data_IF_641717056780
#
_entry.id   IF_641717056780
#
_cell.length_a   1.000
_cell.length_b   1.000
_cell.length_c   1.000
_cell.angle_alpha   90.00
_cell.angle_beta   90.00
_cell.angle_gamma   90.00
#
_symmetry.space_group_name_H-M   'P 1'
#
loop_
_entity.id
_entity.type
_entity.pdbx_description
1 polymer ?
#
# COMPACT_ATOMS: atom_id res chain seq x y z
N UNK A 1 63.84 -30.45 55.11
CA UNK A 1 64.55 -31.05 53.93
C UNK A 1 63.54 -31.07 52.95
N UNK A 2 64.08 -30.50 51.84
CA UNK A 2 63.13 -30.87 50.36
C UNK A 2 61.81 -30.52 50.22
N UNK A 3 61.41 -30.31 48.82
CA UNK A 3 61.93 -29.57 47.66
C UNK A 3 60.75 -29.56 46.77
N UNK A 4 61.13 -28.63 46.03
CA UNK A 4 60.03 -27.89 44.51
C UNK A 4 58.63 -28.06 44.45
N UNK A 5 57.93 -27.02 44.06
CA UNK A 5 57.62 -26.42 42.71
C UNK A 5 57.27 -26.98 41.74
N UNK A 6 56.38 -26.12 41.44
CA UNK A 6 55.37 -26.44 39.74
C UNK A 6 53.30 -26.36 39.96
N UNK A 7 52.73 -26.01 39.81
CA UNK A 7 52.79 -24.59 38.73
C UNK A 7 51.33 -24.49 38.41
N UNK A 8 50.42 -23.57 37.73
CA UNK A 8 49.20 -22.99 37.26
C UNK A 8 48.64 -24.29 36.56
N UNK A 9 46.94 -24.03 37.15
CA UNK A 9 45.79 -23.34 35.97
C UNK A 9 44.34 -23.60 36.41
N UNK A 10 43.58 -22.25 36.53
CA UNK A 10 42.92 -21.39 36.93
C UNK A 10 41.28 -22.18 35.73
N UNK A 11 39.49 -22.63 36.41
CA UNK A 11 39.29 -21.87 36.07
C UNK A 11 37.37 -21.80 36.43
N UNK A 12 36.44 -20.91 36.70
CA UNK A 12 35.86 -20.27 37.36
C UNK A 12 34.39 -21.05 37.45
N UNK A 13 33.42 -20.73 38.51
CA UNK A 13 32.04 -20.43 37.89
C UNK A 13 31.53 -18.65 38.41
N UNK A 14 31.06 -18.19 37.37
CA UNK A 14 29.16 -17.61 37.12
C UNK A 14 29.34 -16.71 38.44
N UNK A 15 28.66 -15.26 37.62
CA UNK A 15 27.93 -14.06 38.47
C UNK A 15 26.71 -14.56 37.56
N UNK A 16 25.44 -14.58 38.57
CA UNK A 16 24.30 -14.36 38.50
C UNK A 16 24.02 -13.06 38.57
N UNK A 17 23.46 -12.36 37.83
CA UNK A 17 22.71 -10.98 37.52
C UNK A 17 21.20 -10.72 37.34
N UNK A 18 20.36 -10.69 37.97
CA UNK A 18 19.18 -10.03 38.04
C UNK A 18 18.82 -8.48 37.28
N UNK A 19 18.07 -8.13 36.68
CA UNK A 19 17.80 -6.93 36.26
C UNK A 19 16.16 -6.80 36.30
N UNK A 20 15.98 -5.76 37.13
CA UNK A 20 14.48 -5.24 37.32
C UNK A 20 13.83 -4.88 36.31
N UNK A 21 12.40 -5.34 35.89
CA UNK A 21 11.71 -4.05 35.15
C UNK A 21 10.75 -3.75 35.91
N UNK A 22 10.09 -2.59 36.37
CA UNK A 22 9.23 -2.36 37.02
C UNK A 22 7.93 -1.84 35.54
N UNK A 23 6.60 -2.21 35.65
CA UNK A 23 5.65 -2.22 34.84
C UNK A 23 5.54 -0.31 35.20
N UNK A 24 5.45 0.22 34.33
CA UNK A 24 4.50 1.52 33.89
C UNK A 24 3.25 1.59 33.31
N UNK A 25 2.45 1.31 33.63
CA UNK A 25 1.42 1.71 32.91
C UNK A 25 0.83 2.93 32.84
N UNK A 26 1.07 3.75 31.20
CA UNK A 26 1.23 4.95 31.24
C UNK A 26 0.06 4.73 29.78
N UNK A 27 -0.67 5.41 29.56
CA UNK A 27 -1.52 6.58 28.62
C UNK A 27 -1.63 6.17 26.98
N UNK A 28 -1.69 4.38 27.40
CA UNK A 28 -1.75 3.94 26.20
C UNK A 28 -2.45 3.56 25.38
N UNK A 29 -4.05 3.26 26.23
CA UNK A 29 -5.20 3.07 25.69
C UNK A 29 -6.04 3.89 24.44
N UNK A 30 -5.63 5.26 25.18
CA UNK A 30 -6.08 6.45 24.09
C UNK A 30 -5.26 6.45 22.53
N UNK A 31 -4.07 5.99 22.27
CA UNK A 31 -3.68 6.14 21.35
C UNK A 31 -3.90 4.47 20.05
N UNK A 32 -4.73 3.66 20.77
CA UNK A 32 -5.13 2.60 19.79
C UNK A 32 -5.83 3.42 18.40
N UNK A 33 -4.82 4.23 17.57
CA UNK A 33 -5.27 3.92 16.03
C UNK A 33 -4.05 3.25 15.55
N UNK A 34 -3.99 2.96 14.73
CA UNK A 34 -2.83 1.43 14.20
C UNK A 34 -2.28 2.85 13.85
N UNK A 35 -1.18 2.56 14.37
CA UNK A 35 0.05 3.10 14.17
C UNK A 35 1.08 2.41 13.03
N UNK A 36 1.31 2.63 11.92
CA UNK A 36 2.23 1.54 10.96
C UNK A 36 3.40 1.62 11.52
N UNK A 37 4.07 0.84 11.00
CA UNK A 37 5.21 0.01 12.02
C UNK A 37 6.48 1.16 10.65
N UNK A 38 7.05 1.65 11.70
CA UNK A 38 8.15 2.67 10.72
C UNK A 38 8.68 1.91 9.37
N UNK A 39 9.09 0.14 9.47
CA UNK A 39 9.88 -0.33 8.74
C UNK A 39 8.80 -0.43 7.66
N UNK A 40 7.29 -0.72 8.08
CA UNK A 40 6.45 -0.94 6.79
C UNK A 40 6.56 0.20 5.60
N UNK A 41 6.44 1.25 6.87
CA UNK A 41 6.90 2.82 5.81
C UNK A 41 7.99 2.62 4.41
N UNK A 42 8.77 2.28 5.09
CA UNK A 42 10.08 2.04 4.78
C UNK A 42 9.67 0.49 3.43
N UNK A 43 9.77 -0.33 3.90
CA UNK A 43 9.81 -1.32 2.59
C UNK A 43 8.71 -0.52 1.50
N UNK A 44 7.40 -0.61 2.13
CA UNK A 44 6.66 0.39 0.66
C UNK A 44 6.76 1.38 0.10
N UNK A 45 7.75 2.63 0.64
CA UNK A 45 8.11 3.37 -0.17
C UNK A 45 9.43 2.82 -1.21
N UNK A 46 10.26 2.02 -0.79
CA UNK A 46 11.05 1.03 -1.38
C UNK A 46 10.67 0.32 -2.96
N UNK A 47 9.30 -0.16 -2.54
CA UNK A 47 8.65 -0.75 -3.58
C UNK A 47 7.77 -0.01 -4.53
N UNK A 48 7.86 0.98 -4.35
CA UNK A 48 6.72 2.01 -5.08
C UNK A 48 7.20 1.73 -6.33
N UNK A 49 5.80 1.57 -7.27
CA UNK A 49 5.83 0.91 -8.62
C UNK A 49 5.90 -1.13 -8.35
N UNK A 50 5.96 -1.21 -7.93
CA UNK A 50 6.29 -2.69 -7.87
C UNK A 50 5.07 -3.46 -7.41
N UNK A 51 4.33 -4.19 -8.15
CA UNK A 51 3.09 -5.29 -7.61
C UNK A 51 3.42 -6.87 -8.44
N UNK A 52 3.30 -7.53 -7.09
CA UNK A 52 3.11 -8.98 -7.81
C UNK A 52 4.62 -9.40 -7.98
N UNK A 53 5.39 -8.43 -7.66
CA UNK A 53 7.36 -8.54 -7.83
C UNK A 53 7.83 -8.01 -9.25
N UNK A 54 6.42 -7.42 -9.98
CA UNK A 54 6.54 -6.41 -11.33
C UNK A 54 6.99 -5.12 -11.24
N UNK A 55 8.07 -4.47 -11.60
CA UNK A 55 7.87 -2.74 -11.71
C UNK A 55 7.62 -2.38 -12.74
N UNK A 56 6.82 -1.44 -12.45
CA UNK A 56 6.07 -0.62 -13.24
C UNK A 56 6.75 1.33 -13.49
N UNK A 57 7.72 1.59 -14.15
CA UNK A 57 7.40 2.75 -13.84
C UNK A 57 6.00 3.80 -14.11
N UNK A 58 5.29 3.74 -15.03
CA UNK A 58 3.73 4.44 -14.98
C UNK A 58 3.40 4.27 -13.82
N UNK A 59 3.04 3.17 -12.85
CA UNK A 59 3.18 3.27 -12.27
C UNK A 59 3.51 3.63 -10.70
N UNK A 60 4.47 4.28 -10.53
CA UNK A 60 5.47 4.93 -9.82
C UNK A 60 5.14 6.25 -9.81
N UNK A 61 4.32 6.70 -10.94
CA UNK A 61 3.81 7.96 -11.35
C UNK A 61 2.42 8.39 -11.15
N UNK A 62 1.97 7.49 -10.58
CA UNK A 62 0.57 7.42 -10.74
C UNK A 62 0.42 7.18 -8.90
N UNK A 63 1.43 6.22 -8.60
CA UNK A 63 1.58 6.35 -7.28
C UNK A 63 1.78 7.63 -6.46
N UNK A 64 3.07 8.28 -6.73
CA UNK A 64 3.76 9.59 -6.40
C UNK A 64 2.48 11.00 -7.09
N UNK A 65 1.77 10.97 -8.14
CA UNK A 65 1.05 11.75 -7.76
C UNK A 65 -0.47 11.65 -6.95
N UNK A 66 -0.81 10.22 -6.60
CA UNK A 66 -1.54 9.71 -5.44
C UNK A 66 -1.42 10.52 -3.99
N UNK A 67 -0.21 9.99 -4.08
CA UNK A 67 0.32 10.62 -2.70
C UNK A 67 0.54 12.15 -2.57
N UNK A 68 0.72 12.88 -3.28
CA UNK A 68 1.04 14.41 -3.69
C UNK A 68 -0.19 14.86 -2.94
N UNK A 69 -1.88 14.33 -4.06
CA UNK A 69 -3.02 14.65 -4.02
C UNK A 69 -3.74 14.89 -2.49
N UNK A 70 -3.66 13.45 -2.20
CA UNK A 70 -3.64 12.87 -0.96
C UNK A 70 -3.15 13.78 0.36
N UNK A 71 -2.01 14.74 0.22
CA UNK A 71 -1.54 15.87 1.68
C UNK A 71 -2.98 16.74 1.47
N UNK A 72 -3.96 16.85 0.52
CA UNK A 72 -4.81 17.67 0.50
C UNK A 72 -6.40 17.75 1.07
N UNK A 73 -6.65 16.39 1.78
CA UNK A 73 -8.09 15.22 1.50
C UNK A 73 -7.31 14.09 2.16
N UNK A 74 -8.44 13.52 3.48
CA UNK A 74 -9.19 12.52 3.93
C UNK A 74 -9.62 11.67 2.71
N UNK A 75 -10.08 11.44 1.63
CA UNK A 75 -10.45 10.96 0.63
C UNK A 75 -10.05 10.69 -0.39
N UNK A 76 -9.17 9.96 -0.16
CA UNK A 76 -7.82 9.24 -1.34
C UNK A 76 -8.78 8.28 -2.75
N UNK A 77 -10.01 8.32 -2.47
CA UNK A 77 -11.10 7.41 -3.43
C UNK A 77 -11.64 8.76 -4.46
N UNK A 78 -11.42 9.87 -3.87
CA UNK A 78 -11.94 10.75 -4.81
C UNK A 78 -10.93 11.29 -5.91
N UNK A 79 -9.65 10.89 -5.92
CA UNK A 79 -8.54 11.19 -6.61
C UNK A 79 -8.33 10.46 -7.60
N UNK A 80 -8.46 10.52 -8.65
CA UNK A 80 -8.36 9.29 -9.93
C UNK A 80 -6.90 8.95 -9.94
N UNK A 81 -5.78 9.64 -9.79
CA UNK A 81 -4.54 9.01 -9.73
C UNK A 81 -3.94 8.03 -8.48
N UNK A 82 -5.04 8.42 -7.21
CA UNK A 82 -5.14 7.18 -6.49
C UNK A 82 -5.99 5.56 -6.70
N UNK A 83 -7.05 5.93 -7.18
CA UNK A 83 -7.97 4.93 -7.74
C UNK A 83 -7.08 4.29 -8.81
N UNK A 84 -6.07 4.94 -9.48
CA UNK A 84 -5.24 4.40 -10.99
C UNK A 84 -4.06 3.58 -9.84
N UNK A 85 -3.58 3.86 -8.93
CA UNK A 85 -2.45 3.87 -8.25
C UNK A 85 -2.68 2.57 -7.64
N UNK A 86 -4.15 3.00 -6.85
CA UNK A 86 -4.49 1.35 -6.33
C UNK A 86 -4.50 0.09 -7.01
N UNK A 87 -4.76 0.01 -8.66
CA UNK A 87 -5.10 -1.01 -9.05
C UNK A 87 -3.67 -1.57 -9.68
N UNK A 88 -2.61 -0.31 -9.49
CA UNK A 88 -1.30 -1.35 -10.24
C UNK A 88 -0.10 -1.41 -9.46
N UNK A 89 -0.70 -1.09 -8.13
CA UNK A 89 0.40 -0.76 -7.13
C UNK A 89 -0.05 -2.03 -5.93
N UNK A 90 -1.37 -2.10 -6.07
CA UNK A 90 -2.27 -3.07 -4.93
C UNK A 90 -2.81 -1.81 -3.67
N UNK A 91 -4.16 -1.75 -3.39
CA UNK A 91 -4.64 -1.18 -2.14
C UNK A 91 -3.94 -1.70 -1.12
N UNK A 92 -3.46 -2.38 -0.42
CA UNK A 92 -2.64 -2.29 0.74
C UNK A 92 -1.19 -2.17 0.81
N UNK A 93 -0.61 -1.56 -0.64
CA UNK A 93 0.59 -0.68 -0.46
C UNK A 93 0.00 0.64 -0.32
N UNK A 94 -1.02 0.79 -1.06
CA UNK A 94 -1.10 2.47 -1.51
C UNK A 94 -2.06 3.26 -0.26
N UNK A 95 -2.54 2.49 0.60
CA UNK A 95 -3.48 2.50 2.08
C UNK A 95 -2.08 2.75 2.92
N UNK A 96 -1.09 1.81 2.91
CA UNK A 96 0.04 1.38 3.72
C UNK A 96 0.48 3.21 3.26
N UNK A 97 1.34 3.51 2.15
CA UNK A 97 1.64 4.82 1.85
C UNK A 97 1.08 6.31 2.33
N UNK A 98 -0.21 6.10 2.10
CA UNK A 98 -1.09 6.63 3.07
C UNK A 98 -1.35 7.19 4.04
N UNK A 99 -0.95 6.14 5.04
CA UNK A 99 -1.23 6.22 7.08
C UNK A 99 0.23 6.90 7.05
N UNK A 100 1.46 6.50 6.25
CA UNK A 100 2.93 6.37 6.69
C UNK A 100 2.78 7.95 6.28
N UNK A 101 2.22 8.62 5.67
CA UNK A 101 2.12 10.21 5.23
C UNK A 101 0.95 11.25 6.13
N UNK A 102 -0.04 10.34 6.21
CA UNK A 102 -0.87 10.74 7.23
C UNK A 102 -1.19 9.21 8.17
N UNK A 103 -0.63 9.61 9.86
CA UNK A 103 -1.06 8.08 10.58
C UNK A 103 -2.45 8.75 10.94
N UNK A 104 -3.13 9.94 10.57
CA UNK A 104 -4.44 9.83 11.27
C UNK A 104 -5.55 9.16 10.03
N UNK A 105 -4.76 8.35 9.09
CA UNK A 105 -5.59 8.26 7.92
C UNK A 105 -6.06 6.99 8.55
N UNK A 106 -7.33 6.26 8.41
CA UNK A 106 -7.95 4.85 8.81
C UNK A 106 -8.31 4.32 7.36
N UNK A 107 -7.75 3.80 6.93
CA UNK A 107 -8.10 2.74 5.62
C UNK A 107 -9.33 2.07 5.55
N UNK A 108 -9.92 1.48 6.80
CA UNK A 108 -11.28 1.12 6.93
C UNK A 108 -12.65 1.66 7.03
N UNK A 109 -12.06 3.33 7.55
CA UNK A 109 -12.83 4.33 6.85
C UNK A 109 -13.07 5.61 5.77
N UNK A 110 -11.91 5.09 5.07
CA UNK A 110 -12.24 5.84 3.85
C UNK A 110 -12.90 6.02 3.24
N UNK A 111 -14.11 6.97 3.02
CA UNK A 111 -14.66 7.24 2.29
C UNK A 111 -15.08 6.53 0.61
N UNK A 112 -16.43 6.09 0.65
CA UNK A 112 -16.51 5.26 -0.97
C UNK A 112 -16.33 5.85 -2.27
N UNK A 113 -15.69 5.29 -3.03
CA UNK A 113 -15.57 5.47 -4.23
C UNK A 113 -16.53 6.91 -4.97
N UNK A 114 -16.01 8.16 -5.28
CA UNK A 114 -16.81 8.73 -6.07
C UNK A 114 -18.10 8.63 -7.14
N UNK A 115 -19.21 8.69 -6.83
CA UNK A 115 -20.16 8.16 -8.26
C UNK A 115 -19.31 8.43 -9.51
N UNK A 116 -19.30 10.02 -9.14
CA UNK A 116 -19.06 10.94 -10.57
C UNK A 116 -17.76 10.46 -10.64
N UNK A 117 -16.82 9.96 -10.14
CA UNK A 117 -15.40 9.44 -10.51
C UNK A 117 -15.81 8.02 -11.52
N UNK A 118 -16.44 7.50 -10.73
CA UNK A 118 -16.49 6.01 -11.44
C UNK A 118 -17.13 6.37 -12.56
N UNK A 119 -18.11 7.33 -12.89
CA UNK A 119 -19.22 7.34 -13.75
C UNK A 119 -17.92 7.62 -15.01
N UNK A 120 -17.00 9.21 -14.63
CA UNK A 120 -16.06 8.93 -15.76
C UNK A 120 -15.34 7.69 -16.00
N UNK A 121 -14.50 7.11 -15.33
CA UNK A 121 -14.15 6.08 -15.93
C UNK A 121 -14.90 4.88 -16.46
N UNK A 122 -15.50 4.65 -16.28
CA UNK A 122 -16.82 3.66 -16.85
C UNK A 122 -17.37 4.40 -18.14
N UNK A 123 -16.95 5.74 -18.52
CA UNK A 123 -17.48 6.72 -19.98
C UNK A 123 -18.79 6.56 -19.48
N UNK A 124 -19.86 6.48 -18.53
CA UNK A 124 -21.66 6.34 -18.71
C UNK A 124 -21.80 6.47 -17.25
N UNK A 125 -23.16 6.57 -17.02
CA UNK A 125 -23.67 7.33 -15.47
C UNK A 125 -24.68 5.66 -14.90
N UNK A 126 -24.14 4.72 -15.33
CA UNK A 126 -25.14 3.53 -14.97
C UNK A 126 -24.45 2.10 -15.71
N UNK A 127 -23.41 2.33 -16.16
CA UNK A 127 -22.74 0.48 -16.98
C UNK A 127 -21.41 0.39 -16.02
N UNK A 128 -21.01 -0.56 -16.23
CA UNK A 128 -20.03 -0.96 -15.35
C UNK A 128 -18.47 -1.13 -16.18
N UNK A 129 -17.60 -0.86 -15.57
CA UNK A 129 -16.20 -0.68 -15.83
C UNK A 129 -15.89 -1.58 -16.87
N UNK A 130 -15.79 -1.42 -18.36
CA UNK A 130 -15.05 -2.57 -19.03
C UNK A 130 -13.56 -2.68 -19.16
N UNK A 131 -12.82 -3.33 -19.69
CA UNK A 131 -10.99 -3.25 -19.56
C UNK A 131 -10.80 -2.00 -20.61
N UNK A 132 -11.54 -1.71 -21.75
CA UNK A 132 -10.57 -0.79 -22.22
C UNK A 132 -10.96 0.43 -21.89
N UNK A 133 -12.56 0.49 -20.85
CA UNK A 133 -12.70 2.17 -20.16
C UNK A 133 -11.42 1.96 -19.09
N UNK A 134 -11.11 1.44 -18.35
CA UNK A 134 -10.40 1.09 -17.39
C UNK A 134 -8.63 1.65 -18.04
N UNK A 135 -8.31 1.22 -19.22
CA UNK A 135 -7.02 1.56 -20.72
C UNK A 135 -6.98 2.63 -20.41
N UNK A 136 -7.94 3.55 -20.83
CA UNK A 136 -8.44 4.83 -21.55
C UNK A 136 -8.13 5.65 -20.22
N UNK A 137 -8.88 5.12 -19.15
CA UNK A 137 -8.47 5.96 -18.04
C UNK A 137 -7.29 5.97 -17.25
N UNK A 138 -6.63 4.73 -17.49
CA UNK A 138 -4.90 4.94 -16.84
C UNK A 138 -4.05 5.54 -17.72
N UNK A 139 -3.90 5.22 -18.99
CA UNK A 139 -3.37 6.39 -20.09
C UNK A 139 -3.78 7.81 -19.83
N UNK A 140 -5.05 8.38 -19.64
CA UNK A 140 -5.89 9.71 -19.48
C UNK A 140 -5.37 9.99 -18.09
N UNK A 141 -5.42 9.31 -17.25
CA UNK A 141 -4.62 10.23 -15.54
C UNK A 141 -2.81 9.77 -16.56
N UNK A 142 -2.53 8.86 -16.82
CA UNK A 142 -0.65 9.86 -17.06
C UNK A 142 -0.81 10.90 -17.92
N UNK A 143 -1.29 10.83 -18.57
CA UNK A 143 -1.55 12.11 -19.49
C UNK A 143 -1.58 13.73 -18.89
N UNK A 144 -2.78 13.18 -17.98
CA UNK A 144 -3.27 14.20 -17.17
C UNK A 144 -2.11 15.07 -16.09
N UNK A 145 -1.49 13.78 -15.54
CA UNK A 145 0.01 14.31 -14.69
C UNK A 145 0.99 14.64 -15.19
N UNK A 146 0.98 14.58 -16.59
CA UNK A 146 2.43 14.75 -17.82
C UNK A 146 3.42 13.92 -17.83
N UNK A 147 2.97 12.45 -17.24
CA UNK A 147 3.73 11.56 -17.30
C UNK A 147 4.74 11.67 -18.72
N UNK A 148 5.62 10.59 -18.86
CA UNK A 148 6.45 10.64 -20.30
C UNK A 148 6.88 8.91 -20.25
N UNK A 149 6.10 8.25 -18.56
CA UNK A 149 6.23 7.16 -19.01
C UNK A 149 4.91 6.46 -19.29
N UNK A 150 5.09 5.45 -19.83
CA UNK A 150 3.98 4.61 -20.60
C UNK A 150 4.11 3.04 -19.92
N UNK A 151 2.65 2.53 -19.70
CA UNK A 151 2.45 0.89 -19.63
C UNK A 151 2.96 0.47 -21.39
N UNK A 152 4.09 -0.91 -21.28
CA UNK A 152 4.53 -1.43 -22.48
C UNK A 152 3.77 -1.66 -23.35
N UNK A 153 2.77 -2.26 -23.22
CA UNK A 153 1.51 -2.67 -23.90
C UNK A 153 -0.03 -2.42 -23.25
N UNK A 154 -1.07 -2.59 -24.02
CA UNK A 154 -2.53 -3.08 -22.97
C UNK A 154 -2.41 -4.34 -22.64
N UNK A 155 -1.90 -4.76 -23.37
CA UNK A 155 -1.68 -6.23 -22.36
C UNK A 155 -0.74 -6.07 -21.07
N UNK A 156 0.11 -5.45 -21.06
CA UNK A 156 0.74 -5.29 -19.28
C UNK A 156 -0.43 -4.54 -18.41
N UNK A 157 -0.78 -3.88 -18.95
CA UNK A 157 -2.50 -3.46 -18.05
C UNK A 157 -2.87 -4.04 -17.84
N UNK A 158 -3.17 -5.15 -18.50
CA UNK A 158 -4.39 -6.45 -18.31
C UNK A 158 -3.42 -7.43 -17.45
N UNK A 159 -2.76 -8.08 -17.66
CA UNK A 159 -2.11 -8.99 -17.04
C UNK A 159 -1.32 -8.40 -15.58
N UNK A 160 -1.15 -7.49 -15.51
CA UNK A 160 -0.59 -7.10 -14.34
C UNK A 160 -0.90 -6.42 -13.49
N UNK A 161 -2.49 -5.57 -13.76
CA UNK A 161 -3.31 -5.03 -13.12
C UNK A 161 -3.91 -5.26 -13.37
N UNK A 162 -5.12 -5.26 -14.00
CA UNK A 162 -6.50 -5.28 -14.38
C UNK A 162 -6.95 -6.93 -13.86
N UNK A 163 -6.04 -7.84 -14.07
CA UNK A 163 -6.36 -9.30 -14.07
C UNK A 163 -6.73 -9.47 -12.27
N UNK A 164 -6.08 -8.74 -11.94
CA UNK A 164 -5.89 -8.83 -10.35
C UNK A 164 -6.94 -8.52 -9.65
N UNK A 165 -7.75 -7.10 -10.28
CA UNK A 165 -9.03 -6.44 -9.74
C UNK A 165 -9.86 -7.79 -10.03
N UNK A 166 -9.96 -8.23 -11.39
CA UNK A 166 -11.02 -8.75 -11.71
C UNK A 166 -10.92 -10.53 -10.87
N UNK A 167 -9.96 -11.15 -10.81
CA UNK A 167 -9.85 -12.26 -9.63
C UNK A 167 -10.63 -11.90 -8.68
N UNK A 168 -10.31 -11.19 -7.87
CA UNK A 168 -10.82 -10.59 -6.69
C UNK A 168 -12.19 -10.67 -6.56
N UNK A 169 -13.04 -9.32 -7.86
CA UNK A 169 -13.87 -9.02 -7.64
C UNK A 169 -14.94 -10.40 -8.14
N UNK A 170 -14.24 -11.44 -8.76
CA UNK A 170 -14.87 -12.53 -9.52
C UNK A 170 -15.84 -12.25 -10.69
N UNK A 171 -15.55 -11.19 -11.16
CA UNK A 171 -16.11 -10.61 -12.58
C UNK A 171 -15.19 -11.70 -13.80
N UNK A 172 -16.29 -11.62 -14.77
CA UNK A 172 -16.26 -12.21 -15.90
C UNK A 172 -15.43 -11.13 -16.87
N UNK A 173 -16.04 -10.00 -17.09
CA UNK A 173 -15.82 -9.14 -18.34
C UNK A 173 -16.06 -7.68 -18.19
N UNK A 174 -16.30 -7.26 -16.96
CA UNK A 174 -16.72 -6.02 -16.40
C UNK A 174 -16.78 -5.75 -14.73
N UNK A 175 -16.29 -4.68 -14.08
CA UNK A 175 -16.47 -4.11 -12.98
C UNK A 175 -17.51 -3.71 -12.29
N UNK A 176 -18.54 -3.80 -11.43
CA UNK A 176 -19.47 -2.92 -11.70
C UNK A 176 -19.01 -1.65 -10.29
N UNK A 177 -19.74 -0.31 -10.33
CA UNK A 177 -19.47 0.40 -9.25
C UNK A 177 -19.12 -0.48 -7.18
N UNK A 178 -20.00 -1.75 -7.28
CA UNK A 178 -19.89 -2.01 -6.17
C UNK A 178 -18.99 -2.69 -5.84
N UNK A 179 -18.38 -3.83 -6.98
CA UNK A 179 -17.35 -4.54 -7.00
C UNK A 179 -16.30 -3.54 -6.91
N UNK A 180 -16.08 -2.56 -7.58
CA UNK A 180 -14.64 -1.53 -7.41
C UNK A 180 -14.62 -0.70 -6.46
N UNK A 181 -15.61 -0.17 -5.87
CA UNK A 181 -15.76 0.10 -4.38
C UNK A 181 -14.96 -0.81 -3.46
N UNK A 182 -15.78 -2.38 -3.37
CA UNK A 182 -15.61 -2.91 -2.19
C UNK A 182 -13.87 -3.33 -2.13
N UNK A 183 -13.56 -3.46 -3.80
CA UNK A 183 -12.42 -3.97 -3.75
C UNK A 183 -11.50 -2.52 -3.54
N UNK A 184 -11.29 -1.63 -3.56
CA UNK A 184 -10.15 -0.31 -2.79
C UNK A 184 -10.50 -0.32 -1.24
N UNK A 185 -11.44 -1.22 -1.05
CA UNK A 185 -11.74 -1.22 0.37
C UNK A 185 -11.15 -2.40 1.28
N UNK A 186 -11.45 -3.13 0.84
CA UNK A 186 -11.16 -4.46 1.85
C UNK A 186 -10.62 -5.72 0.84
N UNK A 187 -9.54 -5.38 -0.51
CA UNK A 187 -8.57 -6.49 -0.89
C UNK A 187 -7.71 -5.96 0.09
N UNK A 188 -6.99 -7.32 -0.37
CA UNK A 188 -5.41 -7.06 0.62
C UNK A 188 -5.07 -7.39 -0.73
N UNK A 189 -4.81 -6.69 -1.90
CA UNK A 189 -4.30 -6.32 -2.93
C UNK A 189 -2.71 -6.03 -2.87
#
# INVERSE_FOLDING_TARGET
MLCRILALAALLPAVLGIKFHGIHLGHSELEARAQIDPQTCVQYAKDIGVYHGIYSAPCTRLVGDCLTQAKTTQDPWAQASCVSAATCQGTTAVTSLLQCQDPSFDPTQAPSLKKALFANLAQCDSCDLSFQNYVDFVYGELSAIGSQDWPSSVDSVRNDWWSYVVAWTNSTSAISYADLDDWLKHSNS
#
